data_IF_558097857895
#
_entry.id   IF_558097857895
#
_cell.length_a   1.000
_cell.length_b   1.000
_cell.length_c   1.000
_cell.angle_alpha   90.00
_cell.angle_beta   90.00
_cell.angle_gamma   90.00
#
_symmetry.space_group_name_H-M   'P 1'
#
loop_
_entity.id
_entity.type
_entity.pdbx_description
1 polymer ?
#
# COMPACT_ATOMS: atom_id res chain seq x y z
N UNK A 1 22.41 -9.05 -6.55
CA UNK A 1 21.03 -9.82 -7.48
C UNK A 1 20.89 -8.43 -7.88
N UNK A 2 20.37 -8.68 -9.14
CA UNK A 2 19.98 -8.05 -10.68
C UNK A 2 18.77 -7.80 -9.83
N UNK A 3 17.30 -6.60 -10.00
CA UNK A 3 16.32 -6.58 -9.99
C UNK A 3 15.42 -7.39 -10.71
N UNK A 4 16.35 -8.17 -11.83
CA UNK A 4 15.50 -8.83 -12.95
C UNK A 4 15.98 -10.25 -12.10
N UNK A 5 17.00 -10.90 -11.68
CA UNK A 5 16.99 -11.74 -11.19
C UNK A 5 16.23 -11.97 -9.76
N UNK A 6 15.92 -10.99 -8.82
CA UNK A 6 14.72 -11.03 -7.83
C UNK A 6 13.60 -11.08 -8.54
N UNK A 7 12.98 -11.15 -9.74
CA UNK A 7 11.90 -11.22 -10.52
C UNK A 7 11.72 -12.48 -10.88
N UNK A 8 13.18 -12.96 -11.37
CA UNK A 8 13.05 -14.44 -11.53
C UNK A 8 12.90 -15.65 -10.75
N UNK A 9 12.96 -14.66 -9.79
CA UNK A 9 12.76 -15.91 -8.08
C UNK A 9 11.83 -15.73 -7.31
N UNK A 10 11.26 -14.86 -7.60
CA UNK A 10 9.41 -14.30 -7.48
C UNK A 10 8.64 -14.84 -8.16
N UNK A 11 9.30 -15.26 -9.22
CA UNK A 11 8.47 -15.96 -10.34
C UNK A 11 8.70 -17.26 -10.22
N UNK A 12 10.00 -17.39 -9.98
CA UNK A 12 9.94 -19.12 -8.69
C UNK A 12 9.05 -19.52 -7.66
N UNK A 13 8.51 -18.55 -6.94
CA UNK A 13 8.29 -18.39 -5.61
C UNK A 13 6.68 -18.64 -6.19
N UNK A 14 6.04 -19.35 -7.29
CA UNK A 14 4.77 -20.22 -6.73
C UNK A 14 3.33 -18.99 -7.70
N UNK A 15 3.80 -18.16 -7.49
CA UNK A 15 2.30 -16.76 -8.08
C UNK A 15 2.40 -16.96 -9.47
N UNK A 16 2.92 -17.26 -10.31
CA UNK A 16 3.08 -17.07 -11.80
C UNK A 16 2.60 -18.60 -12.60
N UNK A 17 3.19 -19.57 -12.41
CA UNK A 17 3.41 -20.78 -12.92
C UNK A 17 1.85 -21.15 -13.10
N UNK A 18 0.49 -21.09 -12.54
CA UNK A 18 -0.48 -21.85 -12.62
C UNK A 18 -1.69 -20.99 -13.45
N UNK A 19 -1.13 -19.59 -12.66
CA UNK A 19 -2.41 -18.77 -13.99
C UNK A 19 -1.90 -18.31 -15.21
N UNK A 20 -0.49 -19.09 -15.80
CA UNK A 20 -0.32 -19.08 -17.39
C UNK A 20 -0.58 -20.25 -17.82
N UNK A 21 -0.84 -20.91 -17.14
CA UNK A 21 -1.40 -22.44 -17.31
C UNK A 21 -2.88 -22.41 -18.01
N UNK A 22 -4.05 -21.85 -17.18
CA UNK A 22 -5.03 -21.28 -16.75
C UNK A 22 -4.92 -20.33 -18.21
N UNK A 23 -4.30 -19.45 -19.04
CA UNK A 23 -4.58 -18.90 -19.84
C UNK A 23 -5.00 -19.09 -20.78
N UNK A 24 -4.16 -20.31 -21.28
CA UNK A 24 -3.55 -21.19 -22.15
C UNK A 24 -4.97 -22.42 -22.24
N UNK A 25 -5.24 -22.39 -21.79
CA UNK A 25 -6.61 -23.97 -21.46
C UNK A 25 -5.71 -25.41 -21.30
N UNK A 26 -4.16 -25.02 -20.32
CA UNK A 26 -3.35 -26.12 -20.38
C UNK A 26 -4.12 -26.81 -19.10
N UNK A 27 -3.74 -28.61 -18.44
CA UNK A 27 -4.23 -29.02 -17.76
C UNK A 27 -3.03 -28.30 -16.50
N UNK A 28 -3.98 -28.03 -15.47
CA UNK A 28 -3.01 -27.44 -13.79
C UNK A 28 -3.01 -28.72 -13.51
N UNK A 29 -1.91 -29.47 -12.52
CA UNK A 29 -1.72 -30.36 -11.94
C UNK A 29 -1.57 -30.03 -10.61
N UNK A 30 -1.73 -30.97 -9.61
CA UNK A 30 -1.38 -30.54 -8.24
C UNK A 30 -0.22 -29.86 -8.06
N UNK A 31 0.46 -30.71 -8.36
CA UNK A 31 1.76 -30.21 -8.14
C UNK A 31 2.19 -28.38 -8.47
N UNK A 32 1.63 -27.98 -9.60
CA UNK A 32 1.57 -26.80 -9.85
C UNK A 32 0.28 -25.89 -8.81
N UNK A 33 -0.51 -26.45 -8.34
CA UNK A 33 -1.19 -25.97 -6.94
C UNK A 33 -0.45 -25.67 -5.86
N UNK A 34 0.16 -27.08 -5.50
CA UNK A 34 1.22 -27.41 -4.35
C UNK A 34 2.35 -25.97 -4.41
N UNK A 35 2.86 -25.88 -5.69
CA UNK A 35 4.19 -24.68 -5.99
C UNK A 35 3.56 -23.19 -5.17
N UNK A 36 2.45 -23.04 -5.67
CA UNK A 36 1.43 -21.58 -5.39
C UNK A 36 1.42 -21.32 -3.43
N UNK A 37 2.08 -22.73 -2.96
CA UNK A 37 1.59 -22.40 -1.57
C UNK A 37 0.54 -22.90 -1.05
N UNK A 38 0.66 -23.14 0.70
CA UNK A 38 -0.50 -23.09 0.96
C UNK A 38 -0.80 -21.27 1.92
N UNK A 39 -2.15 -20.87 1.84
CA UNK A 39 -1.88 -19.41 1.95
C UNK A 39 -3.65 -19.06 2.61
N UNK A 40 -3.15 -18.06 3.13
CA UNK A 40 -5.06 -17.98 3.89
C UNK A 40 -5.42 -16.43 3.13
N UNK A 41 -6.20 -16.69 2.51
CA UNK A 41 -7.07 -15.45 2.04
C UNK A 41 -8.18 -14.50 2.89
N UNK A 42 -7.63 -13.41 2.79
CA UNK A 42 -8.87 -12.32 3.95
C UNK A 42 -9.69 -11.88 2.16
N UNK A 43 -11.26 -12.34 2.32
CA UNK A 43 -11.59 -11.70 1.55
C UNK A 43 -12.60 -10.45 2.13
N UNK A 44 -11.86 -9.46 1.51
CA UNK A 44 -12.38 -8.48 1.68
C UNK A 44 -14.23 -7.90 1.28
N UNK A 45 -14.49 -6.67 1.63
CA UNK A 45 -15.77 -5.85 0.40
C UNK A 45 -15.29 -5.79 -0.65
N UNK A 46 -14.41 -5.48 -0.95
CA UNK A 46 -13.76 -4.52 -2.21
C UNK A 46 -13.41 -5.65 -3.37
N UNK A 47 -12.55 -7.17 -2.50
CA UNK A 47 -11.98 -7.73 -2.72
C UNK A 47 -11.08 -8.88 -2.44
N UNK A 48 -10.16 -8.59 -2.47
CA UNK A 48 -9.10 -9.94 -1.08
C UNK A 48 -7.69 -9.94 -0.91
N UNK A 49 -7.38 -10.41 0.08
CA UNK A 49 -5.65 -10.04 -0.17
C UNK A 49 -4.85 -11.49 0.51
N UNK A 50 -4.09 -12.22 0.12
CA UNK A 50 -3.29 -14.17 0.44
C UNK A 50 -1.76 -13.45 0.98
N UNK A 51 -2.08 -14.37 1.97
CA UNK A 51 -0.95 -14.73 2.79
C UNK A 51 -0.53 -15.71 3.72
N UNK A 52 0.74 -15.88 3.83
CA UNK A 52 1.32 -17.31 4.10
C UNK A 52 0.97 -17.75 5.82
N UNK A 53 0.88 -18.66 6.27
CA UNK A 53 0.36 -18.91 7.49
C UNK A 53 1.65 -18.70 8.71
N UNK A 54 2.89 -18.06 8.23
CA UNK A 54 4.33 -17.52 9.10
C UNK A 54 3.85 -16.08 9.22
N UNK A 55 3.33 -15.60 8.77
CA UNK A 55 2.89 -14.09 8.82
C UNK A 55 1.57 -14.04 9.84
N UNK A 56 1.43 -12.78 10.96
CA UNK A 56 0.66 -12.26 11.68
C UNK A 56 -0.40 -12.26 10.68
N UNK A 57 -1.92 -12.18 11.90
CA UNK A 57 -2.81 -11.89 10.96
C UNK A 57 -2.86 -10.43 10.50
N UNK A 58 -3.49 -10.20 9.59
CA UNK A 58 -3.11 -8.15 8.86
C UNK A 58 -3.77 -7.43 9.91
N UNK A 59 -2.71 -6.95 10.02
CA UNK A 59 -2.70 -5.44 11.07
C UNK A 59 -3.43 -4.03 10.07
N UNK A 60 -3.58 -4.66 8.87
CA UNK A 60 -3.98 -3.42 8.22
C UNK A 60 -5.46 -3.56 7.99
N UNK A 61 -6.24 -5.21 8.38
CA UNK A 61 -7.62 -5.40 8.19
C UNK A 61 -8.88 -3.81 8.62
N UNK A 62 -9.64 -4.27 7.33
CA UNK A 62 -10.62 -3.00 7.27
C UNK A 62 -10.30 -1.19 7.19
N UNK A 63 -8.30 -1.50 6.96
CA UNK A 63 -7.84 -0.41 6.06
C UNK A 63 -7.78 -0.62 4.64
N UNK A 64 -8.13 -1.16 3.98
CA UNK A 64 -7.66 -2.32 2.54
C UNK A 64 -7.45 -1.37 1.36
N UNK A 65 -7.98 0.04 1.14
CA UNK A 65 -7.84 0.45 0.26
C UNK A 65 -6.62 1.51 0.62
N UNK A 66 -6.01 1.32 1.67
CA UNK A 66 -4.73 2.03 2.01
C UNK A 66 -3.23 0.79 2.38
N UNK A 67 -3.76 -0.48 1.61
CA UNK A 67 -3.07 -1.35 1.63
C UNK A 67 -2.52 -1.67 0.33
N UNK A 68 -1.39 -2.01 -0.11
CA UNK A 68 -0.67 -2.42 -1.40
C UNK A 68 -1.00 -3.27 -1.87
N UNK A 69 -1.52 -5.01 -0.70
CA UNK A 69 -1.95 -6.21 -0.79
C UNK A 69 -3.27 -6.58 -0.96
N UNK A 70 -4.27 -4.76 -1.01
CA UNK A 70 -5.53 -5.55 -1.52
C UNK A 70 -5.62 -5.77 -3.25
N UNK A 71 -6.07 -7.23 -3.61
CA UNK A 71 -6.59 -7.28 -4.47
C UNK A 71 -7.70 -7.03 -5.12
N UNK A 72 -8.53 -6.38 -6.41
CA UNK A 72 -9.67 -6.16 -6.78
C UNK A 72 -10.03 -7.35 -8.53
N UNK A 73 -10.59 -7.19 -8.61
CA UNK A 73 -11.01 -8.17 -10.12
C UNK A 73 -11.79 -7.32 -10.58
N UNK A 74 -11.96 -6.84 -11.93
CA UNK A 74 -12.40 -6.66 -12.91
C UNK A 74 -13.41 -7.18 -13.57
N UNK A 75 -14.81 -6.45 -13.22
CA UNK A 75 -15.93 -7.38 -13.92
C UNK A 75 -17.02 -7.84 -12.88
N UNK A 76 -16.52 -7.87 -11.80
CA UNK A 76 -17.05 -7.92 -10.56
C UNK A 76 -17.78 -6.58 -9.91
N UNK A 77 -18.80 -6.55 -10.72
CA UNK A 77 -19.96 -5.75 -10.40
C UNK A 77 -20.30 -5.12 -9.13
N UNK A 78 -20.77 -6.41 -8.45
CA UNK A 78 -20.89 -6.29 -7.02
C UNK A 78 -20.06 -5.51 -5.91
N UNK A 79 -18.86 -5.99 -5.91
CA UNK A 79 -17.76 -4.76 -5.65
C UNK A 79 -16.95 -3.71 -6.15
N UNK A 80 -17.22 -3.36 -7.18
CA UNK A 80 -17.36 -2.10 -7.98
C UNK A 80 -18.74 -1.26 -7.52
N UNK A 81 -19.79 -1.91 -7.13
CA UNK A 81 -20.94 -0.78 -6.75
C UNK A 81 -20.32 -0.76 -5.53
N UNK A 82 -19.94 -1.45 -5.00
CA UNK A 82 -19.63 -1.31 -3.05
C UNK A 82 -18.38 -0.10 -3.17
N UNK A 83 -17.34 -0.25 -3.90
CA UNK A 83 -16.06 0.48 -4.03
C UNK A 83 -16.58 1.59 -3.91
N UNK A 84 -17.92 2.50 -5.02
CA UNK A 84 -18.39 3.22 -5.32
C UNK A 84 -19.36 4.17 -4.33
N UNK A 85 -19.70 3.41 -3.65
CA UNK A 85 -20.73 3.51 -2.28
C UNK A 85 -19.54 4.11 -1.22
N UNK A 86 -18.69 3.63 -1.35
CA UNK A 86 -17.33 3.64 -0.31
C UNK A 86 -17.01 5.35 -0.56
N UNK A 87 -16.65 5.23 -1.62
CA UNK A 87 -16.33 6.33 -2.43
C UNK A 87 -17.38 7.86 -2.12
N UNK A 88 -18.23 7.65 -1.40
CA UNK A 88 -19.04 8.57 -1.56
C UNK A 88 -19.46 8.95 0.26
N UNK A 89 -19.26 7.72 1.02
CA UNK A 89 -19.13 7.58 2.25
C UNK A 89 -17.92 8.54 2.66
N UNK A 90 -16.36 8.23 1.84
CA UNK A 90 -14.79 8.76 2.15
C UNK A 90 -15.42 10.40 1.83
N UNK A 91 -15.79 11.17 0.41
CA UNK A 91 -16.70 12.40 0.19
C UNK A 91 -16.94 12.82 1.86
N UNK A 92 -18.45 12.06 2.29
CA UNK A 92 -18.82 12.54 3.54
C UNK A 92 -18.25 13.17 4.61
N UNK A 93 -17.40 12.14 4.66
CA UNK A 93 -16.21 12.02 6.08
C UNK A 93 -15.38 12.94 5.66
N UNK A 94 -14.60 13.40 4.64
CA UNK A 94 -13.61 14.51 4.28
C UNK A 94 -14.45 15.57 4.50
N UNK A 95 -15.55 15.57 4.20
CA UNK A 95 -16.22 17.50 4.06
C UNK A 95 -16.07 17.32 5.97
N UNK A 96 -16.68 16.45 6.69
CA UNK A 96 -16.79 17.00 7.86
C UNK A 96 -15.74 17.23 8.82
N UNK A 97 -14.18 16.37 8.08
CA UNK A 97 -13.37 16.52 8.99
C UNK A 97 -12.52 17.99 8.44
N UNK A 98 -12.67 18.66 7.26
CA UNK A 98 -13.05 19.62 6.39
C UNK A 98 -13.23 20.71 7.55
N UNK A 99 -14.90 20.66 7.61
CA UNK A 99 -15.50 21.71 8.61
C UNK A 99 -15.00 21.81 9.91
N UNK A 100 -14.20 20.27 10.70
CA UNK A 100 -13.78 20.49 11.69
C UNK A 100 -12.20 20.90 11.98
N UNK A 101 -11.77 20.77 10.72
CA UNK A 101 -10.42 21.53 10.98
C UNK A 101 -10.68 23.45 10.77
N UNK A 102 -11.17 23.45 9.91
CA UNK A 102 -11.82 25.02 10.26
C UNK A 102 -12.48 25.55 11.34
N UNK A 103 -12.89 24.57 12.31
CA UNK A 103 -13.31 25.25 13.92
C UNK A 103 -12.12 24.74 14.73
N UNK A 104 -10.86 24.11 14.05
CA UNK A 104 -9.69 23.92 15.04
C UNK A 104 -9.58 23.03 15.98
N UNK A 105 -10.29 22.00 15.79
CA UNK A 105 -10.52 20.86 15.99
C UNK A 105 -9.55 20.14 16.58
N UNK A 106 -8.76 19.82 17.54
CA UNK A 106 -7.60 19.21 17.47
C UNK A 106 -7.71 17.69 16.83
N UNK A 107 -6.89 17.10 16.16
CA UNK A 107 -6.87 16.16 15.00
C UNK A 107 -7.76 16.09 14.11
N UNK A 108 -8.67 16.78 13.47
CA UNK A 108 -9.13 16.85 12.60
C UNK A 108 -7.93 17.24 11.30
N UNK A 109 -7.04 17.77 10.85
CA UNK A 109 -5.98 17.80 9.94
C UNK A 109 -5.72 16.14 9.45
N UNK A 110 -5.33 15.57 10.62
CA UNK A 110 -5.05 14.07 10.37
C UNK A 110 -6.45 13.03 9.64
N UNK A 111 -7.34 13.21 10.13
CA UNK A 111 -8.56 13.19 9.48
C UNK A 111 -8.82 13.10 7.96
N UNK A 112 -8.34 14.71 8.48
CA UNK A 112 -8.27 15.10 6.52
C UNK A 112 -7.71 14.67 5.99
N UNK A 113 -6.42 14.52 6.27
CA UNK A 113 -5.37 14.29 5.45
C UNK A 113 -5.48 12.51 5.26
N UNK A 114 -5.92 11.70 6.04
CA UNK A 114 -6.17 10.26 5.95
C UNK A 114 -7.13 10.53 4.44
N UNK A 115 -8.55 10.61 4.13
CA UNK A 115 -9.34 10.89 3.75
C UNK A 115 -9.53 10.92 2.23
N UNK A 116 -8.66 12.37 2.22
CA UNK A 116 -8.05 12.63 1.38
C UNK A 116 -7.06 11.33 0.09
N UNK A 117 -6.45 11.05 0.71
CA UNK A 117 -5.53 9.93 0.50
C UNK A 117 -6.29 8.74 0.25
N UNK A 118 -7.31 8.29 0.97
CA UNK A 118 -8.55 7.12 0.66
C UNK A 118 -9.01 7.19 -0.75
N UNK A 119 -9.36 8.60 -0.45
CA UNK A 119 -10.04 8.92 -1.70
C UNK A 119 -9.56 8.88 -3.48
N UNK A 120 -8.19 9.48 -2.91
CA UNK A 120 -7.78 9.21 -4.23
C UNK A 120 -7.51 7.47 -4.71
N UNK A 121 -7.02 7.02 -3.72
CA UNK A 121 -7.12 5.59 -4.11
C UNK A 121 -7.76 5.23 -4.71
N UNK A 122 -9.17 5.17 -4.10
CA UNK A 122 -10.39 4.63 -4.16
C UNK A 122 -10.41 4.97 -5.93
N UNK A 123 -10.72 6.15 -5.96
CA UNK A 123 -10.90 6.81 -7.40
C UNK A 123 -10.16 6.50 -8.30
N UNK A 124 -8.95 5.95 -8.61
CA UNK A 124 -7.78 5.41 -9.07
C UNK A 124 -8.31 4.19 -9.02
N UNK A 125 -8.67 2.82 -8.55
CA UNK A 125 -9.08 1.79 -8.50
C UNK A 125 -10.39 1.89 -9.33
N UNK A 126 -11.65 2.59 -9.29
CA UNK A 126 -12.97 2.56 -9.76
C UNK A 126 -12.19 2.95 -10.91
N UNK A 127 -11.87 4.06 -11.38
CA UNK A 127 -10.71 4.83 -12.88
C UNK A 127 -10.36 3.03 -13.48
N UNK A 128 -9.77 2.41 -12.85
CA UNK A 128 -8.94 1.23 -13.50
C UNK A 128 -10.22 0.08 -13.80
N UNK A 129 -10.71 -0.21 -12.45
CA UNK A 129 -11.85 -1.41 -12.78
C UNK A 129 -13.21 -0.41 -13.83
N UNK A 130 -13.31 0.52 -14.50
CA UNK A 130 -14.39 0.91 -15.52
C UNK A 130 -13.46 0.95 -16.40
N UNK A 131 -12.24 1.17 -16.81
CA UNK A 131 -11.58 1.62 -18.37
C UNK A 131 -12.26 0.49 -18.96
N UNK A 132 -12.07 0.69 -20.01
CA UNK A 132 -12.40 -0.18 -21.09
C UNK A 132 -11.27 -0.82 -22.02
N UNK A 133 -9.88 -0.13 -21.20
CA UNK A 133 -8.62 -1.03 -21.93
C UNK A 133 -8.31 -1.82 -20.90
N UNK A 134 -9.06 -2.33 -19.74
CA UNK A 134 -8.43 -3.41 -18.96
C UNK A 134 -9.50 -4.58 -19.60
N UNK A 135 -9.25 -6.04 -19.99
CA UNK A 135 -9.94 -6.84 -19.87
C UNK A 135 -10.63 -7.49 -18.39
N UNK A 136 -11.97 -7.53 -18.77
CA UNK A 136 -12.67 -8.32 -17.44
C UNK A 136 -11.75 -10.18 -16.76
N UNK A 137 -11.60 -9.82 -15.79
CA UNK A 137 -11.05 -11.25 -14.99
C UNK A 137 -9.93 -10.60 -14.77
N UNK A 138 -9.05 -9.58 -15.07
CA UNK A 138 -8.01 -8.94 -15.45
C UNK A 138 -7.51 -8.77 -13.28
N UNK A 139 -6.82 -9.12 -13.30
CA UNK A 139 -6.64 -8.93 -11.38
C UNK A 139 -5.91 -7.35 -11.35
N UNK A 140 -6.21 -6.44 -10.44
CA UNK A 140 -5.56 -5.35 -10.38
C UNK A 140 -5.68 -4.76 -9.26
N UNK A 141 -4.11 -4.35 -8.81
CA UNK A 141 -3.71 -3.87 -7.45
C UNK A 141 -2.89 -2.50 -7.43
N UNK A 142 -3.00 -1.59 -6.89
CA UNK A 142 -2.74 -0.23 -6.61
C UNK A 142 -1.02 -0.71 -6.74
N UNK A 143 -0.45 0.33 -6.96
CA UNK A 143 0.60 0.57 -6.12
C UNK A 143 1.07 1.54 -5.28
N UNK A 144 1.67 1.49 -4.07
CA UNK A 144 1.64 2.33 -3.29
C UNK A 144 2.75 2.73 -2.40
N UNK A 145 3.57 4.15 -2.94
CA UNK A 145 4.49 4.14 -2.40
C UNK A 145 4.81 4.47 -1.84
N UNK A 146 3.92 5.05 -0.59
CA UNK A 146 4.30 6.22 0.34
C UNK A 146 3.01 4.65 1.77
N UNK A 147 3.00 4.15 1.01
CA UNK A 147 2.73 2.80 1.88
C UNK A 147 3.95 2.72 3.38
N UNK A 148 3.61 1.97 4.64
CA UNK A 148 4.71 2.35 5.67
C UNK A 148 4.85 0.58 5.45
N UNK A 149 6.51 0.28 5.13
CA UNK A 149 7.18 -0.81 5.30
C UNK A 149 8.32 -0.38 6.26
N UNK A 150 8.71 -1.26 7.17
CA UNK A 150 10.21 -1.48 7.70
C UNK A 150 11.22 -0.98 6.98
N UNK A 151 11.21 -1.54 6.02
CA UNK A 151 12.33 -1.72 4.99
C UNK A 151 12.56 -0.62 4.07
N UNK A 152 11.16 0.13 3.70
CA UNK A 152 11.64 1.17 3.39
C UNK A 152 12.15 2.39 4.25
N UNK A 153 11.33 2.32 5.60
CA UNK A 153 12.24 3.21 6.33
C UNK A 153 13.65 2.49 6.42
N UNK A 154 14.15 1.46 6.81
CA UNK A 154 15.32 1.39 7.11
C UNK A 154 15.91 1.66 5.80
N UNK A 155 15.73 1.17 4.46
CA UNK A 155 16.41 2.16 3.53
C UNK A 155 16.72 3.52 3.31
N UNK A 156 15.47 4.38 3.46
CA UNK A 156 16.03 5.72 3.51
C UNK A 156 16.23 6.40 4.82
N UNK A 157 16.40 5.78 5.99
CA UNK A 157 17.57 6.09 7.02
C UNK A 157 18.88 5.91 7.10
N UNK A 158 19.62 5.14 5.72
CA UNK A 158 20.83 4.74 5.36
C UNK A 158 21.06 5.39 4.35
N UNK A 159 19.67 5.74 3.54
CA UNK A 159 19.99 6.75 2.66
C UNK A 159 20.28 8.39 2.99
N UNK A 160 19.67 8.39 4.43
CA UNK A 160 19.54 9.90 4.64
C UNK A 160 21.34 10.15 5.18
N UNK A 161 21.65 8.76 6.35
CA UNK A 161 22.76 9.36 6.39
C UNK A 161 24.25 9.08 5.53
N UNK A 162 23.76 8.64 4.30
CA UNK A 162 24.86 8.82 3.00
C UNK A 162 24.97 10.33 2.84
N UNK A 163 24.12 10.54 2.26
CA UNK A 163 23.66 12.14 2.50
C UNK A 163 23.96 13.12 3.28
N UNK A 164 24.22 12.38 4.40
CA UNK A 164 25.04 13.44 5.79
C UNK A 164 26.27 13.29 5.90
N UNK A 165 26.63 12.50 5.30
CA UNK A 165 28.67 11.57 4.86
C UNK A 165 28.96 12.79 3.52
N UNK A 166 27.96 13.02 2.76
CA UNK A 166 28.52 13.56 1.64
C UNK A 166 29.20 15.27 1.67
N UNK A 167 27.59 16.05 2.34
CA UNK A 167 27.58 17.32 2.92
C UNK A 167 28.95 17.56 3.81
N UNK A 168 30.10 18.46 3.19
CA UNK A 168 31.33 18.33 4.17
C UNK A 168 30.65 19.52 5.72
N UNK A 169 30.77 18.89 6.84
CA UNK A 169 30.55 19.75 7.58
C UNK A 169 30.83 21.65 7.72
N UNK A 170 29.57 22.28 7.24
CA UNK A 170 29.39 23.73 8.01
C UNK A 170 30.54 23.39 9.27
N UNK A 171 31.78 23.94 9.54
CA UNK A 171 32.34 24.46 10.53
C UNK A 171 31.95 25.73 11.17
N UNK A 172 30.93 25.76 11.75
CA UNK A 172 30.25 26.66 12.61
C UNK A 172 30.26 25.52 13.77
N UNK A 173 31.61 25.74 14.96
CA UNK A 173 31.47 25.11 16.02
C UNK A 173 31.05 26.18 16.96
N UNK A 174 29.75 25.10 17.48
CA UNK A 174 28.62 25.78 17.93
C UNK A 174 29.19 26.22 19.48
N UNK A 175 29.21 27.29 20.03
CA UNK A 175 29.83 27.91 21.25
C UNK A 175 29.07 27.18 22.42
N UNK A 176 29.78 26.30 23.00
CA UNK A 176 29.13 25.71 23.93
C UNK A 176 29.57 26.45 25.26
N UNK A 177 30.02 27.73 25.29
CA UNK A 177 29.82 28.35 26.76
C UNK A 177 28.37 28.76 25.96
N UNK A 178 27.59 29.16 25.34
CA UNK A 178 26.18 29.54 24.48
C UNK A 178 25.28 28.42 25.32
N UNK A 179 25.22 27.40 24.73
CA UNK A 179 24.52 26.11 25.55
C UNK A 179 24.46 26.28 27.53
N UNK A 180 25.64 26.52 27.94
CA UNK A 180 25.98 26.40 29.50
C UNK A 180 24.82 27.33 29.79
N UNK A 181 24.99 28.82 29.43
CA UNK A 181 23.82 29.67 29.62
C UNK A 181 22.56 29.68 29.73
N UNK A 182 22.26 29.05 28.64
CA UNK A 182 21.04 28.40 28.46
C UNK A 182 20.34 26.91 29.83
N UNK A 183 21.16 26.55 30.61
CA UNK A 183 20.91 25.53 31.27
C UNK A 183 20.59 26.12 32.84
N UNK A 184 21.85 26.96 32.99
CA UNK A 184 21.89 27.75 34.04
C UNK A 184 20.41 28.60 34.67
N UNK A 185 19.49 27.44 35.50
CA UNK A 185 18.71 28.02 36.07
C UNK A 185 19.12 28.16 37.48
#
# INVERSE_FOLDING_TARGET
>A
MTDDECIEQARQIGVGSTLDKIKINAPVTFADLEAVGEGIAHVTEYGFCVHDFSMLPCQKNRDCLNCSEQVCIKGDVKKLERLKRQRSGILLQLKKAQHACEGDVYGADRWSQHQRVTLERVEQLIHILERSGTPDGSIIKLNIDNEFSPLKREIAARTRNIEFVIQPPSTELVDLDEIRLLMEF
#
